data_IF_736122360479
#
_entry.id   IF_736122360479
#
_cell.length_a   1.000
_cell.length_b   1.000
_cell.length_c   1.000
_cell.angle_alpha   90.00
_cell.angle_beta   90.00
_cell.angle_gamma   90.00
#
_symmetry.space_group_name_H-M   'P 1'
#
loop_
_entity.id
_entity.type
_entity.pdbx_description
1 polymer ?
#
# COMPACT_ATOMS: atom_id res chain seq x y z
N UNK A 1 19.71 41.50 -18.15
CA UNK A 1 19.82 39.90 -18.36
C UNK A 1 19.87 38.85 -17.24
N UNK A 2 19.98 39.72 -16.09
CA UNK A 2 19.70 38.72 -14.82
C UNK A 2 18.20 38.06 -14.66
N UNK A 3 17.59 38.76 -14.74
CA UNK A 3 16.30 38.19 -14.10
C UNK A 3 15.70 36.89 -15.39
N UNK A 4 16.33 36.74 -16.32
CA UNK A 4 16.10 35.38 -17.15
C UNK A 4 16.58 33.78 -16.86
N UNK A 5 17.54 34.22 -15.50
CA UNK A 5 18.20 32.78 -15.14
C UNK A 5 17.47 32.42 -13.56
N UNK A 6 16.81 33.71 -12.95
CA UNK A 6 16.16 32.82 -11.82
C UNK A 6 14.61 32.15 -11.82
N UNK A 7 14.14 32.30 -13.13
CA UNK A 7 13.05 31.57 -13.50
C UNK A 7 13.31 30.07 -14.30
N UNK A 8 14.53 29.76 -14.47
CA UNK A 8 14.83 28.17 -14.91
C UNK A 8 14.91 27.64 -13.75
N UNK A 9 16.23 27.98 -12.55
CA UNK A 9 16.14 27.75 -11.54
C UNK A 9 14.55 27.08 -10.41
N UNK A 10 13.76 28.18 -10.81
CA UNK A 10 12.35 28.07 -10.09
C UNK A 10 11.76 26.38 -10.83
N UNK A 11 12.07 25.95 -12.05
CA UNK A 11 11.06 25.35 -12.75
C UNK A 11 11.89 23.81 -12.32
N UNK A 12 13.46 24.42 -12.26
CA UNK A 12 14.31 22.76 -12.32
C UNK A 12 14.11 22.57 -10.77
N UNK A 13 13.60 23.54 -9.87
CA UNK A 13 13.19 23.13 -8.64
C UNK A 13 12.35 22.46 -8.33
N UNK A 14 10.92 23.16 -8.69
CA UNK A 14 9.72 22.21 -8.92
C UNK A 14 9.38 20.82 -9.34
N UNK A 15 10.34 21.01 -10.61
CA UNK A 15 10.24 19.44 -11.28
C UNK A 15 10.80 18.25 -10.27
N UNK A 16 12.40 18.54 -10.14
CA UNK A 16 13.30 18.39 -8.77
C UNK A 16 12.23 17.60 -7.55
N UNK A 17 11.30 18.26 -7.04
CA UNK A 17 10.25 18.61 -5.72
C UNK A 17 9.22 17.89 -5.84
N UNK A 18 8.63 17.45 -7.41
CA UNK A 18 7.71 16.73 -7.98
C UNK A 18 8.21 15.48 -7.45
N UNK A 19 9.55 15.09 -9.08
CA UNK A 19 9.40 13.74 -8.70
C UNK A 19 10.47 13.23 -7.34
N UNK A 20 11.26 13.90 -6.30
CA UNK A 20 11.36 13.48 -5.27
C UNK A 20 9.79 13.19 -4.22
N UNK A 21 8.98 13.99 -4.42
CA UNK A 21 7.43 13.31 -3.44
C UNK A 21 6.90 11.88 -4.26
N UNK A 22 7.15 12.19 -5.90
CA UNK A 22 6.78 10.85 -6.77
C UNK A 22 7.78 9.75 -5.78
N UNK A 23 8.87 9.55 -5.73
CA UNK A 23 9.49 8.52 -5.68
C UNK A 23 9.73 8.43 -4.00
N UNK A 24 8.96 9.19 -3.59
CA UNK A 24 9.43 8.48 -2.01
C UNK A 24 8.80 7.89 -0.89
N UNK A 25 8.31 6.80 -2.01
CA UNK A 25 7.37 5.35 -1.02
C UNK A 25 7.51 4.30 -1.75
N UNK A 26 9.05 3.86 -2.39
CA UNK A 26 8.58 2.16 -2.84
C UNK A 26 8.80 1.65 -1.37
N UNK A 27 7.95 1.53 -0.54
CA UNK A 27 7.29 0.62 0.58
C UNK A 27 7.10 -0.71 0.02
N UNK A 28 8.14 -1.69 0.56
CA UNK A 28 7.74 -2.95 0.69
C UNK A 28 6.57 -3.42 0.79
N UNK A 29 5.60 -3.27 -0.52
CA UNK A 29 3.99 -3.95 0.81
C UNK A 29 3.94 -5.41 0.09
N UNK A 30 3.64 -6.56 0.91
CA UNK A 30 3.37 -7.45 1.17
C UNK A 30 1.92 -8.21 1.59
N UNK A 31 1.30 -8.80 0.96
CA UNK A 31 -0.37 -9.29 1.45
C UNK A 31 0.22 -10.87 1.42
N UNK A 32 -0.07 -11.05 2.93
CA UNK A 32 -0.26 -12.70 3.19
C UNK A 32 -2.14 -13.15 3.22
N UNK A 33 -2.03 -13.77 2.59
CA UNK A 33 -3.70 -14.86 2.52
C UNK A 33 -3.42 -16.22 1.92
N UNK A 34 -4.62 -17.02 2.26
CA UNK A 34 -4.62 -18.26 1.60
C UNK A 34 -4.77 -18.17 0.30
N UNK A 35 -4.61 -19.09 -0.60
CA UNK A 35 -4.74 -19.19 -1.92
C UNK A 35 -6.18 -19.65 -2.33
N UNK A 36 -7.05 -18.68 -1.97
CA UNK A 36 -8.73 -18.06 -1.72
C UNK A 36 -8.92 -16.89 -2.36
N UNK A 37 -10.31 -16.88 -3.19
CA UNK A 37 -10.38 -15.63 -3.28
C UNK A 37 -11.44 -14.56 -2.29
N UNK A 38 -11.06 -15.02 -0.71
CA UNK A 38 -12.18 -14.33 0.03
C UNK A 38 -11.43 -12.85 0.81
N UNK A 39 -11.47 -12.50 2.03
CA UNK A 39 -11.40 -11.45 2.71
C UNK A 39 -9.73 -10.88 1.86
N UNK A 40 -9.04 -11.26 1.30
CA UNK A 40 -7.87 -10.53 0.39
C UNK A 40 -8.13 -9.99 -0.72
N UNK A 41 -9.26 -10.33 -0.97
CA UNK A 41 -9.50 -10.39 -2.54
C UNK A 41 -9.83 -8.80 -3.03
N UNK A 42 -10.87 -7.94 -1.71
CA UNK A 42 -11.05 -6.62 -1.97
C UNK A 42 -9.44 -5.54 -1.46
N UNK A 43 -8.27 -6.08 -1.27
CA UNK A 43 -7.28 -5.29 -0.73
C UNK A 43 -6.73 -5.64 -2.23
N UNK A 44 -6.72 -6.68 -2.78
CA UNK A 44 -5.77 -7.10 -4.21
C UNK A 44 -6.31 -5.97 -5.00
N UNK A 45 -7.68 -5.60 -5.54
CA UNK A 45 -8.52 -4.25 -6.36
C UNK A 45 -7.86 -3.23 -5.88
N UNK A 46 -7.67 -2.75 -4.40
CA UNK A 46 -7.50 -1.69 -3.77
C UNK A 46 -6.01 -1.07 -3.97
N UNK A 47 -5.39 -2.22 -4.21
CA UNK A 47 -3.97 -2.47 -4.56
C UNK A 47 -3.48 -1.85 -5.69
N UNK A 48 -4.03 -2.58 -6.62
CA UNK A 48 -4.20 -2.76 -8.17
C UNK A 48 -4.58 -1.19 -8.57
N UNK A 49 -5.85 -1.11 -8.12
CA UNK A 49 -6.39 0.48 -8.20
C UNK A 49 -5.75 1.82 -8.06
N UNK A 50 -5.01 1.52 -6.88
CA UNK A 50 -4.29 2.58 -6.73
C UNK A 50 -2.62 2.52 -7.44
N UNK A 51 -2.68 1.72 -8.43
CA UNK A 51 -0.90 1.06 -9.13
C UNK A 51 -0.14 1.02 -7.96
N UNK A 52 -0.49 0.28 -6.97
CA UNK A 52 0.99 0.20 -5.44
C UNK A 52 1.42 -1.27 -6.19
N UNK A 53 2.59 -1.46 -6.70
CA UNK A 53 3.50 -2.86 -6.82
C UNK A 53 3.25 -3.73 -5.10
N UNK A 54 2.72 -4.72 -5.15
CA UNK A 54 2.68 -5.97 -3.71
C UNK A 54 2.82 -6.95 -4.12
N UNK A 55 3.56 -7.69 -3.25
CA UNK A 55 4.05 -8.82 -2.97
C UNK A 55 2.70 -10.13 -2.64
N UNK A 56 1.93 -10.23 -3.59
CA UNK A 56 0.92 -11.66 -2.54
C UNK A 56 1.30 -13.35 -3.12
N UNK A 57 1.65 -13.40 -1.10
CA UNK A 57 2.34 -14.27 -0.70
C UNK A 57 1.15 -14.94 -0.72
N UNK A 58 0.44 -16.27 -1.20
CA UNK A 58 -0.08 -17.53 -0.84
C UNK A 58 0.39 -18.37 -0.15
N UNK A 59 0.02 -18.42 0.82
CA UNK A 59 0.13 -19.95 1.71
C UNK A 59 -1.13 -21.00 1.78
N UNK A 60 -0.69 -22.40 1.88
CA UNK A 60 -1.32 -23.83 1.91
C UNK A 60 -2.17 -23.72 3.63
N UNK A 61 -2.79 -24.47 3.73
CA UNK A 61 -3.91 -24.47 5.06
C UNK A 61 -2.83 -25.48 6.25
N UNK A 62 -1.22 -26.28 5.58
CA UNK A 62 -0.34 -26.89 6.41
C UNK A 62 0.39 -25.93 7.18
N UNK A 63 0.51 -24.80 6.52
CA UNK A 63 1.92 -23.57 5.95
C UNK A 63 1.17 -22.73 7.35
N UNK A 64 -0.21 -22.55 7.25
CA UNK A 64 -0.44 -21.51 8.12
C UNK A 64 -0.68 -21.92 9.18
N UNK A 65 -0.69 -23.28 10.00
CA UNK A 65 -0.32 -23.47 11.29
C UNK A 65 1.12 -23.15 12.14
N UNK A 66 2.32 -23.06 11.22
CA UNK A 66 3.03 -22.48 11.31
C UNK A 66 3.24 -20.69 11.23
N UNK A 67 2.31 -20.35 10.62
CA UNK A 67 2.64 -18.96 10.18
C UNK A 67 1.60 -18.29 11.12
N UNK A 68 0.50 -18.44 11.41
CA UNK A 68 -0.39 -18.26 12.73
C UNK A 68 0.20 -17.79 14.01
N UNK A 69 1.09 -18.35 14.63
CA UNK A 69 1.86 -17.57 15.87
C UNK A 69 2.70 -16.26 15.63
N UNK A 70 3.14 -16.59 14.44
CA UNK A 70 3.89 -15.34 13.94
C UNK A 70 2.90 -14.00 13.46
N UNK A 71 1.54 -14.40 13.33
CA UNK A 71 0.71 -13.23 12.87
C UNK A 71 -0.51 -12.66 14.01
N UNK A 72 0.04 -11.13 13.81
CA UNK A 72 -0.78 -10.08 14.89
C UNK A 72 -2.33 -11.16 14.86
N UNK A 73 -2.38 -11.06 16.22
CA UNK A 73 -4.15 -11.50 17.03
C UNK A 73 -3.98 -12.99 16.19
N UNK A 74 -3.48 -13.65 15.59
CA UNK A 74 -3.48 -15.15 14.65
C UNK A 74 -4.52 -15.37 13.74
N UNK A 75 -5.01 -14.01 13.05
CA UNK A 75 -5.84 -13.58 11.70
C UNK A 75 -5.28 -13.45 10.76
N UNK A 76 -5.79 -13.47 9.64
CA UNK A 76 -5.59 -13.63 8.60
C UNK A 76 -6.72 -12.86 7.64
N UNK A 77 -6.21 -12.25 6.44
CA UNK A 77 -4.96 -11.36 6.05
C UNK A 77 -4.30 -10.43 6.58
N UNK A 78 -3.08 -10.66 6.79
CA UNK A 78 -2.24 -10.07 7.24
C UNK A 78 -1.57 -8.98 6.10
N UNK A 79 -1.11 -7.83 6.20
CA UNK A 79 -0.78 -6.67 5.03
C UNK A 79 0.54 -6.21 5.91
N UNK A 80 1.87 -6.17 4.93
CA UNK A 80 2.82 -5.87 5.47
C UNK A 80 3.09 -4.70 4.52
N UNK A 81 3.84 -3.02 5.38
CA UNK A 81 3.45 -1.82 4.71
C UNK A 81 4.26 -0.80 5.49
N UNK A 82 5.06 -0.49 5.04
CA UNK A 82 6.02 0.78 5.96
C UNK A 82 6.58 0.37 6.98
N UNK A 83 6.82 -1.10 6.64
CA UNK A 83 7.54 -2.12 8.09
C UNK A 83 6.46 -2.37 9.43
N UNK A 84 5.35 -2.00 9.23
CA UNK A 84 4.14 -2.63 10.19
C UNK A 84 3.43 -3.44 9.72
N UNK A 85 3.18 -4.45 10.35
CA UNK A 85 2.48 -5.43 10.14
C UNK A 85 0.66 -5.50 10.25
N UNK A 86 0.11 -5.30 9.93
CA UNK A 86 -1.26 -4.69 10.13
C UNK A 86 -2.39 -5.89 9.67
N UNK A 87 -3.11 -6.21 10.60
CA UNK A 87 -4.83 -7.44 10.15
C UNK A 87 -5.93 -6.95 10.01
N UNK A 88 -6.89 -7.79 9.84
CA UNK A 88 -8.23 -6.86 9.26
C UNK A 88 -8.55 -6.30 8.36
N UNK A 89 -9.32 -6.68 7.77
CA UNK A 89 -9.38 -6.84 5.87
C UNK A 89 -9.89 -5.53 5.96
N UNK A 90 -11.66 -5.45 6.70
CA UNK A 90 -12.20 -3.92 6.66
C UNK A 90 -11.63 -2.92 6.87
N UNK A 91 -10.47 -2.70 7.89
CA UNK A 91 -9.60 -1.83 8.19
C UNK A 91 -8.76 -1.76 7.25
N UNK A 92 -7.76 -2.39 6.77
CA UNK A 92 -7.34 -2.37 5.66
C UNK A 92 -7.54 -1.68 4.33
N UNK A 93 -9.21 -2.65 4.17
CA UNK A 93 -9.64 -2.19 3.01
C UNK A 93 -10.54 -0.31 3.06
N UNK A 94 -10.61 0.03 4.31
CA UNK A 94 -10.99 1.04 4.49
C UNK A 94 -9.99 2.58 4.40
N UNK A 95 -8.91 1.81 4.91
CA UNK A 95 -7.88 2.70 4.77
C UNK A 95 -7.31 2.83 3.40
N UNK A 96 -7.24 2.12 2.42
CA UNK A 96 -7.13 1.82 1.20
C UNK A 96 -7.84 2.58 0.42
N UNK A 97 -8.99 2.16 0.36
CA UNK A 97 -10.40 3.21 0.16
C UNK A 97 -10.23 4.95 0.82
N UNK A 98 -9.86 5.09 1.55
CA UNK A 98 -9.64 6.35 2.05
C UNK A 98 -8.24 7.23 0.84
N UNK A 99 -6.97 5.98 0.85
CA UNK A 99 -6.32 6.87 -0.08
C UNK A 99 -6.78 6.51 -1.84
N UNK A 100 -7.26 5.75 -1.91
CA UNK A 100 -8.24 5.47 -3.08
C UNK A 100 -9.05 6.70 -4.10
N UNK A 101 -9.20 7.61 -3.04
CA UNK A 101 -10.38 8.65 -2.98
C UNK A 101 -11.80 8.31 -3.08
N UNK A 102 -12.00 6.47 -2.67
CA UNK A 102 -13.13 5.91 -2.82
C UNK A 102 -13.92 5.94 -1.57
N UNK A 103 -13.68 6.91 -0.63
CA UNK A 103 -14.28 7.09 0.75
C UNK A 103 -15.57 7.77 0.18
N UNK A 104 -16.49 7.69 1.06
CA UNK A 104 -17.39 8.73 1.69
C UNK A 104 -17.60 10.13 1.86
N UNK A 105 -17.82 11.14 1.83
CA UNK A 105 -17.48 12.60 1.56
C UNK A 105 -17.76 12.72 3.38
N UNK A 106 -18.66 12.16 4.16
CA UNK A 106 -18.76 12.54 5.27
C UNK A 106 -18.90 11.13 5.98
N UNK A 107 -18.96 11.13 7.51
CA UNK A 107 -19.36 9.47 8.03
C UNK A 107 -21.03 9.20 7.84
#
# INVERSE_FOLDING_TARGET
VEQCSHSRLLFVVLTLRLYFTVMAGESKIKLSYFTLIGLAEPIRFLLSYLGKDFEDYRFGGKEWLTIKPNTPWGKSPVLEMNGQVVTQNVAISRYLGKEAGLGGKDN
#
